data_IF_700860543898
#
_entry.id   IF_700860543898
#
_cell.length_a   1.000
_cell.length_b   1.000
_cell.length_c   1.000
_cell.angle_alpha   90.00
_cell.angle_beta   90.00
_cell.angle_gamma   90.00
#
_symmetry.space_group_name_H-M   'P 1'
#
loop_
_entity.id
_entity.type
_entity.pdbx_description
1 polymer ?
#
# COMPACT_ATOMS: atom_id res chain seq x y z
N UNK A 1 10.26 -25.91 16.96
CA UNK A 1 9.87 -24.59 17.15
C UNK A 1 8.67 -24.80 18.44
N UNK A 2 8.61 -24.13 19.21
CA UNK A 2 7.93 -24.62 20.45
C UNK A 2 6.62 -23.76 19.75
N UNK A 3 5.30 -24.16 20.75
CA UNK A 3 3.85 -23.90 20.13
C UNK A 3 3.64 -22.68 21.22
N UNK A 4 2.48 -22.02 20.13
CA UNK A 4 2.30 -20.62 20.74
C UNK A 4 1.16 -20.84 21.64
N UNK A 5 1.34 -20.28 23.26
CA UNK A 5 -0.10 -20.29 23.66
C UNK A 5 -1.02 -19.47 23.34
N UNK A 6 -2.33 -20.12 23.54
CA UNK A 6 -3.47 -19.00 23.17
C UNK A 6 -3.72 -18.52 24.45
N UNK A 7 -3.85 -17.29 24.97
CA UNK A 7 -3.59 -16.13 26.27
C UNK A 7 -5.04 -15.73 26.31
N UNK A 8 -6.03 -15.98 25.17
CA UNK A 8 -7.31 -15.60 25.61
C UNK A 8 -8.37 -16.28 24.89
N UNK A 9 -8.18 -17.75 25.26
CA UNK A 9 -9.23 -18.75 24.22
C UNK A 9 -10.88 -18.22 23.84
N UNK A 10 -11.08 -16.77 24.99
CA UNK A 10 -12.50 -16.44 24.70
C UNK A 10 -12.49 -15.59 23.97
N UNK A 11 -11.67 -15.29 23.53
CA UNK A 11 -11.27 -13.86 22.08
C UNK A 11 -10.44 -13.87 21.32
N UNK A 12 -10.80 -15.33 20.88
CA UNK A 12 -9.74 -15.93 19.45
C UNK A 12 -10.30 -14.85 18.03
N UNK A 13 -9.28 -14.27 17.51
CA UNK A 13 -9.65 -14.05 16.64
C UNK A 13 -10.35 -14.34 15.10
N UNK A 14 -11.26 -14.42 14.34
CA UNK A 14 -12.36 -14.56 14.09
C UNK A 14 -12.80 -13.60 12.80
N UNK A 15 -12.30 -14.26 11.37
CA UNK A 15 -12.75 -13.19 10.42
C UNK A 15 -13.86 -13.21 10.09
N UNK A 16 -14.40 -11.62 10.35
CA UNK A 16 -15.96 -11.13 10.33
C UNK A 16 -16.38 -11.33 9.20
N UNK A 17 -17.62 -11.24 8.88
CA UNK A 17 -18.42 -11.40 7.65
C UNK A 17 -17.58 -10.27 6.18
N UNK A 18 -17.09 -8.99 7.17
CA UNK A 18 -16.64 -7.80 5.98
C UNK A 18 -14.84 -7.87 6.70
N UNK A 19 -13.54 -7.74 6.22
CA UNK A 19 -13.30 -7.45 6.49
C UNK A 19 -11.79 -6.87 5.45
N UNK A 20 -10.74 -6.34 5.57
CA UNK A 20 -9.91 -6.10 5.07
C UNK A 20 -8.37 -6.98 5.36
N UNK A 21 -7.83 -6.47 4.33
CA UNK A 21 -6.06 -7.94 4.76
C UNK A 21 -4.96 -6.79 4.61
N UNK A 22 -3.93 -7.41 5.40
CA UNK A 22 -2.53 -6.84 5.05
C UNK A 22 -1.86 -7.92 4.47
N UNK A 23 -0.67 -7.49 3.93
CA UNK A 23 0.44 -8.41 3.33
C UNK A 23 0.96 -8.95 4.31
N UNK A 24 2.04 -10.18 4.79
CA UNK A 24 2.15 -10.13 5.50
C UNK A 24 3.48 -10.14 5.08
N UNK A 25 4.12 -9.65 3.45
CA UNK A 25 5.57 -9.23 3.07
C UNK A 25 5.76 -7.69 3.83
N UNK A 26 4.89 -6.92 4.17
CA UNK A 26 5.19 -5.61 4.66
C UNK A 26 6.16 -6.04 5.70
N UNK A 27 5.93 -6.74 6.29
CA UNK A 27 7.25 -7.53 7.62
C UNK A 27 8.21 -8.01 6.68
N UNK A 28 8.20 -9.25 6.22
CA UNK A 28 8.92 -9.84 5.74
C UNK A 28 9.91 -9.41 4.86
N UNK A 29 9.97 -8.73 3.95
CA UNK A 29 10.58 -7.62 2.99
C UNK A 29 11.18 -6.53 3.13
N UNK A 30 10.54 -6.19 4.83
CA UNK A 30 10.84 -4.92 5.27
C UNK A 30 10.55 -3.35 4.50
N UNK A 31 9.03 -3.30 4.11
CA UNK A 31 8.38 -2.43 3.74
C UNK A 31 8.30 -1.65 5.09
N UNK A 32 7.54 -2.10 6.02
CA UNK A 32 7.41 -1.04 7.35
C UNK A 32 8.08 -0.70 7.39
N UNK A 33 9.63 -0.91 8.07
CA UNK A 33 10.84 -0.50 7.79
C UNK A 33 10.99 0.83 7.77
N UNK A 34 10.75 0.83 6.40
CA UNK A 34 11.31 2.34 5.76
C UNK A 34 9.76 3.79 6.33
N UNK A 35 9.26 3.26 7.01
CA UNK A 35 8.20 4.01 7.04
C UNK A 35 8.09 4.86 8.50
N UNK A 36 7.80 5.93 9.13
CA UNK A 36 7.39 6.45 10.35
C UNK A 36 6.53 6.08 10.84
N UNK A 37 6.01 6.01 12.04
CA UNK A 37 4.57 5.80 12.43
C UNK A 37 3.61 6.32 12.23
N UNK A 38 3.03 7.57 11.63
CA UNK A 38 2.47 8.55 11.08
C UNK A 38 2.27 8.02 10.05
N UNK A 39 3.40 7.58 8.88
CA UNK A 39 2.42 7.24 7.61
C UNK A 39 2.15 5.61 7.90
N UNK A 40 2.79 5.11 8.93
CA UNK A 40 2.49 3.92 9.01
C UNK A 40 0.52 3.75 9.35
N UNK A 41 0.75 4.43 10.30
CA UNK A 41 -0.87 4.50 10.72
C UNK A 41 -2.29 5.14 9.75
N UNK A 42 -1.53 6.06 8.49
CA UNK A 42 -2.29 6.26 7.57
C UNK A 42 -2.32 5.05 6.35
N UNK A 43 -1.40 4.09 6.44
CA UNK A 43 -1.66 3.12 5.51
C UNK A 43 -2.35 2.28 6.30
N UNK A 44 -2.14 1.85 7.48
CA UNK A 44 -3.50 0.70 8.25
C UNK A 44 -4.95 1.41 7.76
N UNK A 45 -5.03 2.55 8.06
CA UNK A 45 -6.44 2.97 7.62
C UNK A 45 -6.83 3.12 6.24
N UNK A 46 -5.95 3.31 5.53
CA UNK A 46 -6.07 3.15 3.83
C UNK A 46 -6.76 1.63 3.49
N UNK A 47 -5.56 0.58 4.43
CA UNK A 47 -6.07 -0.29 4.01
C UNK A 47 -7.19 -1.42 4.66
N UNK A 48 -7.59 -0.09 5.68
CA UNK A 48 -8.93 -1.10 6.46
C UNK A 48 -10.13 -0.65 5.87
N UNK A 49 -10.01 0.27 4.99
CA UNK A 49 -11.35 1.27 3.95
C UNK A 49 -11.39 0.75 3.11
N UNK A 50 -10.22 0.17 2.02
CA UNK A 50 -10.17 0.03 0.92
C UNK A 50 -10.66 -0.94 0.11
N UNK A 51 -11.69 -0.67 -0.92
CA UNK A 51 -12.33 -1.59 -1.80
C UNK A 51 -11.92 -2.98 -1.72
N UNK A 52 -12.44 -4.07 -2.87
CA UNK A 52 -11.53 -4.84 -3.23
C UNK A 52 -10.56 -4.25 -4.50
N UNK A 53 -10.26 -3.61 -5.31
CA UNK A 53 -9.22 -3.02 -5.56
C UNK A 53 -8.10 -1.95 -4.70
N UNK A 54 -8.49 -1.46 -3.68
CA UNK A 54 -7.53 -1.37 -2.75
C UNK A 54 -7.72 0.13 -3.19
N UNK A 55 -9.25 0.86 -3.36
CA UNK A 55 -8.98 2.20 -3.45
C UNK A 55 -9.68 2.39 -2.65
N UNK A 56 -9.91 4.04 -1.94
CA UNK A 56 -10.72 4.70 -1.15
C UNK A 56 -10.34 5.83 -1.52
N UNK A 57 -11.30 6.87 -0.70
CA UNK A 57 -11.20 8.26 -0.52
C UNK A 57 -11.56 8.90 0.23
N UNK A 58 -10.78 9.84 0.93
CA UNK A 58 -11.07 11.24 2.09
C UNK A 58 -10.12 12.17 1.86
N UNK A 59 -10.91 12.93 2.59
CA UNK A 59 -10.20 14.37 2.39
C UNK A 59 -9.41 14.73 3.55
N UNK A 60 -7.92 15.33 3.42
CA UNK A 60 -7.01 15.60 4.31
C UNK A 60 -7.42 16.10 5.63
N UNK A 61 -8.54 16.89 6.24
CA UNK A 61 -8.89 16.84 7.55
C UNK A 61 -9.34 15.81 7.88
N UNK A 62 -10.81 15.07 7.38
CA UNK A 62 -11.33 13.48 7.72
C UNK A 62 -9.91 13.08 7.88
N UNK A 63 -9.04 12.41 7.10
CA UNK A 63 -8.14 11.61 7.44
C UNK A 63 -7.32 12.01 8.84
N UNK A 64 -7.15 13.20 8.62
CA UNK A 64 -6.42 13.69 10.07
C UNK A 64 -6.95 13.44 11.54
N UNK A 65 -7.90 13.99 11.47
CA UNK A 65 -8.78 13.41 12.69
C UNK A 65 -8.91 12.58 12.76
N UNK A 66 -9.23 11.26 12.10
CA UNK A 66 -9.30 10.19 12.40
C UNK A 66 -7.57 9.37 13.01
N UNK A 67 -7.18 9.94 12.56
CA UNK A 67 -5.93 9.08 12.97
C UNK A 67 -4.89 10.18 14.27
N UNK A 68 -5.63 11.43 14.57
CA UNK A 68 -5.10 12.37 15.58
C UNK A 68 -3.99 13.17 14.88
N UNK A 69 -4.22 13.28 13.46
CA UNK A 69 -2.57 14.00 13.38
C UNK A 69 -3.30 15.56 12.79
N UNK A 70 -2.34 16.21 12.67
CA UNK A 70 -2.20 17.41 12.25
C UNK A 70 -2.68 17.14 10.41
N UNK A 71 -3.18 18.10 9.44
CA UNK A 71 -2.61 18.14 8.46
C UNK A 71 -1.76 18.06 7.75
N UNK A 72 -0.72 18.69 8.61
CA UNK A 72 0.64 18.53 8.14
C UNK A 72 1.51 17.59 8.31
N UNK A 73 0.89 16.74 9.43
CA UNK A 73 1.38 15.18 9.67
C UNK A 73 0.96 14.63 8.50
N UNK A 74 -0.19 14.42 8.62
CA UNK A 74 -1.17 13.95 7.43
C UNK A 74 -0.16 13.74 5.80
N UNK A 75 0.22 14.97 5.55
CA UNK A 75 0.43 15.51 4.20
C UNK A 75 1.83 14.62 3.79
N UNK A 76 2.63 14.82 5.17
CA UNK A 76 4.21 14.68 5.50
C UNK A 76 4.03 12.33 5.12
N UNK A 77 3.07 12.05 6.09
CA UNK A 77 2.88 11.07 6.12
C UNK A 77 2.61 10.05 4.81
N UNK A 78 1.74 10.79 4.11
CA UNK A 78 0.97 10.18 2.53
C UNK A 78 2.25 10.58 1.81
N UNK A 79 3.39 11.45 1.68
CA UNK A 79 4.37 11.22 0.87
C UNK A 79 5.32 10.40 1.20
N UNK A 80 5.55 9.85 2.73
CA UNK A 80 6.39 9.09 2.72
C UNK A 80 5.85 7.73 2.11
N UNK A 81 4.60 7.79 2.00
CA UNK A 81 3.97 6.27 1.99
C UNK A 81 4.26 6.29 -0.14
N UNK A 82 4.07 7.25 -0.44
CA UNK A 82 3.91 7.85 -2.20
C UNK A 82 5.77 7.10 -2.06
N UNK A 83 6.02 7.81 -1.58
CA UNK A 83 8.16 7.24 -1.55
C UNK A 83 8.22 5.89 -1.29
N UNK A 84 7.82 5.28 -0.88
CA UNK A 84 8.33 3.75 0.06
C UNK A 84 7.23 2.69 -1.25
N UNK A 85 6.37 3.69 -2.23
CA UNK A 85 5.38 3.16 -3.24
C UNK A 85 4.28 1.64 -3.02
N UNK A 86 3.90 2.46 -1.71
CA UNK A 86 3.01 1.44 -1.31
C UNK A 86 1.67 2.01 -1.25
N UNK A 87 1.46 3.04 -1.65
CA UNK A 87 -0.02 4.00 -1.99
C UNK A 87 0.61 4.61 -3.15
N UNK A 88 -0.45 4.73 -3.89
CA UNK A 88 -1.06 5.85 -5.59
C UNK A 88 -2.25 6.92 -4.64
N UNK A 89 -2.14 7.99 -5.03
CA UNK A 89 -2.45 8.93 -4.85
C UNK A 89 -3.04 10.31 -5.53
N UNK A 90 -4.36 10.53 -5.87
CA UNK A 90 -4.69 11.60 -6.65
C UNK A 90 -5.88 12.14 -5.98
N UNK A 91 -5.41 13.36 -5.18
CA UNK A 91 -6.80 14.41 -4.15
C UNK A 91 -8.03 14.05 -4.57
N UNK A 92 -9.04 13.13 -4.42
CA UNK A 92 -9.00 12.73 -2.77
C UNK A 92 -8.83 10.72 -3.10
N UNK A 93 -8.52 10.83 -3.83
CA UNK A 93 -8.57 8.96 -4.40
C UNK A 93 -6.89 8.34 -3.83
N UNK A 94 -7.14 7.71 -2.55
CA UNK A 94 -6.37 6.84 -2.59
C UNK A 94 -6.08 5.20 -2.92
N UNK A 95 -5.20 4.37 -3.53
CA UNK A 95 -5.27 3.63 -3.70
C UNK A 95 -3.85 2.24 -2.96
N UNK A 96 -4.23 1.26 -2.30
CA UNK A 96 -3.36 0.58 -1.67
C UNK A 96 -2.90 -0.40 -2.99
N UNK A 97 -1.57 -0.22 -3.10
CA UNK A 97 -0.78 -0.75 -4.07
C UNK A 97 -0.52 -2.53 -3.53
N UNK A 98 -0.78 -3.15 -4.81
CA UNK A 98 0.24 -4.96 -4.49
C UNK A 98 1.51 -4.25 -4.51
N UNK A 99 2.44 -5.09 -3.53
CA UNK A 99 3.63 -5.33 -3.06
C UNK A 99 4.76 -5.78 -4.23
N UNK A 100 5.66 -5.39 -4.88
CA UNK A 100 6.31 -5.92 -5.69
C UNK A 100 7.12 -7.04 -5.19
N UNK A 101 7.29 -8.22 -5.85
CA UNK A 101 8.18 -9.23 -5.45
C UNK A 101 9.53 -8.43 -5.09
N UNK A 102 10.06 -8.39 -4.14
CA UNK A 102 11.64 -8.18 -3.88
C UNK A 102 12.52 -8.77 -5.28
N UNK A 103 12.67 -7.57 -6.13
CA UNK A 103 13.68 -8.79 -7.30
C UNK A 103 14.74 -7.56 -7.26
N UNK A 104 15.68 -7.50 -7.32
CA UNK A 104 16.17 -6.26 -7.55
C UNK A 104 15.41 -5.95 -9.02
N UNK A 105 15.45 -5.78 -8.86
CA UNK A 105 14.93 -5.50 -9.39
C UNK A 105 14.83 -4.24 -9.49
N UNK A 106 14.82 -4.38 -9.94
CA UNK A 106 14.43 -4.03 -9.93
C UNK A 106 14.52 -2.79 -10.67
N UNK A 107 14.83 -3.21 -11.13
CA UNK A 107 14.93 -2.32 -11.87
C UNK A 107 14.17 -1.60 -12.19
N UNK A 108 14.04 -1.70 -12.38
CA UNK A 108 13.18 -0.59 -12.85
C UNK A 108 13.47 -0.24 -13.18
N UNK A 109 13.08 -0.09 -13.90
CA UNK A 109 12.95 0.42 -13.88
C UNK A 109 12.28 1.15 -13.99
N UNK A 110 12.27 1.40 -13.95
CA UNK A 110 11.29 1.89 -13.93
C UNK A 110 10.88 3.25 -14.31
N UNK A 111 10.98 2.71 -14.40
CA UNK A 111 10.04 3.49 -14.73
C UNK A 111 10.09 3.58 -15.06
N UNK A 112 9.58 3.33 -15.93
CA UNK A 112 8.75 3.75 -15.59
C UNK A 112 8.28 3.82 -15.73
N UNK A 113 8.31 3.59 -15.47
CA UNK A 113 7.41 3.69 -15.71
C UNK A 113 6.92 4.42 -15.38
N UNK A 114 6.70 4.66 -15.83
CA UNK A 114 6.31 5.37 -15.64
C UNK A 114 5.63 5.83 -15.49
N UNK A 115 5.54 5.84 -15.71
CA UNK A 115 4.70 6.67 -15.47
C UNK A 115 4.19 6.62 -15.67
N UNK A 116 4.54 6.93 -15.42
CA UNK A 116 3.20 6.45 -16.33
C UNK A 116 2.74 5.81 -15.42
N UNK A 117 2.89 6.38 -14.54
CA UNK A 117 1.93 5.73 -14.33
C UNK A 117 1.65 5.19 -15.38
N UNK A 118 2.25 4.21 -16.14
CA UNK A 118 1.38 3.61 -17.29
C UNK A 118 0.62 3.06 -16.83
N UNK A 119 -0.18 2.75 -17.23
CA UNK A 119 -1.68 2.36 -17.43
C UNK A 119 -1.09 0.65 -17.18
N UNK A 120 -1.67 -0.07 -16.85
CA UNK A 120 -1.70 -1.82 -17.11
C UNK A 120 -1.58 -2.00 -18.33
N UNK A 121 -2.69 -1.20 -19.66
CA UNK A 121 -2.36 -1.70 -21.03
C UNK A 121 -0.89 -1.11 -21.37
N UNK A 122 -0.89 -0.12 -21.46
CA UNK A 122 0.44 0.18 -21.49
C UNK A 122 1.78 -0.38 -21.60
N UNK A 123 1.44 -1.09 -20.08
CA UNK A 123 3.13 -1.78 -19.65
C UNK A 123 3.01 -3.31 -20.19
N UNK A 124 1.32 -3.65 -20.52
CA UNK A 124 1.15 -5.03 -20.99
C UNK A 124 1.67 -4.98 -22.81
N UNK A 125 1.66 -3.65 -23.66
CA UNK A 125 1.70 -3.23 -24.87
C UNK A 125 3.49 -3.20 -24.71
N UNK A 126 4.14 -2.39 -23.90
CA UNK A 126 5.64 -2.56 -23.56
C UNK A 126 6.03 -4.09 -24.16
N UNK A 127 5.52 -4.65 -22.88
CA UNK A 127 5.74 -5.87 -23.05
C UNK A 127 5.66 -7.17 -24.33
N UNK A 128 4.69 -7.01 -24.94
CA UNK A 128 4.36 -7.63 -26.06
C UNK A 128 5.54 -7.11 -27.30
N UNK A 129 5.95 -6.06 -27.07
CA UNK A 129 6.68 -5.57 -27.81
C UNK A 129 8.02 -5.68 -27.81
N UNK A 130 7.83 -5.66 -27.03
CA UNK A 130 9.14 -5.81 -26.65
C UNK A 130 9.43 -6.46 -26.02
N UNK A 131 8.51 -6.28 -26.38
CA UNK A 131 7.86 -6.16 -26.20
C UNK A 131 8.02 -6.43 -26.41
N UNK A 132 7.83 -6.33 -27.17
CA UNK A 132 7.50 -6.30 -27.13
C UNK A 132 7.44 -5.82 -27.44
N UNK A 133 7.57 -5.36 -28.12
CA UNK A 133 7.32 -5.01 -27.99
C UNK A 133 7.35 -4.66 -28.09
N UNK A 134 7.40 -4.52 -28.27
CA UNK A 134 6.94 -3.94 -28.41
C UNK A 134 6.95 -3.85 -28.51
N UNK A 135 7.02 -3.96 -28.99
CA UNK A 135 6.28 -3.56 -28.56
C UNK A 135 6.47 -3.28 -28.83
#
# INVERSE_FOLDING_TARGET
MKPKPILCPERLRRVPRQFSWIDQRLVRDGHISRCRANALALYLLLCAVADAQGLSYYSDPRAASLLSLSECELRAARAELLSAALIAYRNPFYQVLSLEPHQGRMTQPPAQRTGQALSVADILRQIKHGGLSRD
#
